data_IF_267307876338
#
_entry.id   IF_267307876338
#
_cell.length_a   1.000
_cell.length_b   1.000
_cell.length_c   1.000
_cell.angle_alpha   90.00
_cell.angle_beta   90.00
_cell.angle_gamma   90.00
#
_symmetry.space_group_name_H-M   'P 1'
#
loop_
_entity.id
_entity.type
_entity.pdbx_description
1 polymer ?
#
# COMPACT_ATOMS: atom_id res chain seq x y z
N UNK A 1 16.01 -8.43 -21.09
CA UNK A 1 17.82 -8.87 -21.13
C UNK A 1 17.86 -10.73 -20.62
N UNK A 2 18.34 -11.30 -21.45
CA UNK A 2 17.96 -12.83 -20.39
C UNK A 2 19.28 -13.42 -20.63
N UNK A 3 19.28 -14.72 -20.00
CA UNK A 3 20.55 -15.93 -20.63
C UNK A 3 19.52 -16.88 -21.35
N UNK A 4 20.21 -16.87 -22.57
CA UNK A 4 20.00 -17.88 -23.81
C UNK A 4 21.62 -18.59 -24.09
N UNK A 5 21.57 -19.76 -23.56
CA UNK A 5 22.86 -20.65 -23.56
C UNK A 5 23.99 -20.31 -22.48
N UNK A 6 23.82 -19.38 -21.84
CA UNK A 6 24.45 -18.61 -20.96
C UNK A 6 25.30 -17.48 -21.29
N UNK A 7 24.60 -17.07 -22.70
CA UNK A 7 25.01 -15.49 -23.23
C UNK A 7 23.83 -14.70 -22.92
N UNK A 8 24.15 -13.38 -22.32
CA UNK A 8 23.18 -12.48 -22.28
C UNK A 8 22.89 -11.66 -23.41
N UNK A 9 21.40 -11.81 -23.75
CA UNK A 9 20.71 -11.31 -24.96
C UNK A 9 20.04 -10.49 -24.51
N UNK A 10 19.99 -9.52 -25.41
CA UNK A 10 18.77 -8.45 -25.39
C UNK A 10 17.18 -8.98 -25.58
N UNK A 11 15.76 -9.12 -25.28
CA UNK A 11 14.78 -9.36 -25.95
C UNK A 11 13.69 -8.51 -25.40
N UNK A 12 12.75 -8.46 -26.69
CA UNK A 12 12.21 -7.38 -26.70
C UNK A 12 10.74 -8.00 -24.83
N UNK A 13 10.31 -6.91 -24.46
CA UNK A 13 9.60 -7.28 -23.07
C UNK A 13 8.54 -7.87 -23.72
N UNK A 14 8.22 -8.81 -22.63
CA UNK A 14 7.00 -10.00 -22.83
C UNK A 14 5.52 -9.62 -21.44
N UNK A 15 6.16 -8.68 -20.70
CA UNK A 15 4.88 -8.44 -19.77
C UNK A 15 5.48 -6.62 -19.56
N UNK A 16 4.47 -6.11 -18.85
CA UNK A 16 4.34 -4.86 -18.28
C UNK A 16 5.28 -4.47 -17.27
N UNK A 17 5.97 -3.74 -16.97
CA UNK A 17 6.99 -4.06 -15.71
C UNK A 17 7.06 -2.25 -15.32
N UNK A 18 6.73 -1.09 -16.68
CA UNK A 18 6.52 0.20 -16.15
C UNK A 18 5.87 0.83 -15.37
N UNK A 19 4.64 0.50 -15.54
CA UNK A 19 3.07 0.44 -14.97
C UNK A 19 2.50 -0.70 -13.65
N UNK A 20 2.71 -0.27 -12.40
CA UNK A 20 2.18 -1.58 -11.50
C UNK A 20 1.41 -0.64 -10.85
N UNK A 21 0.20 -1.51 -10.22
CA UNK A 21 -1.02 -1.34 -9.11
C UNK A 21 -0.65 -1.63 -8.10
N UNK A 22 -0.79 -0.77 -6.58
CA UNK A 22 -0.73 -1.67 -5.53
C UNK A 22 -2.18 -1.01 -4.97
N UNK A 23 -2.54 -1.85 -4.14
CA UNK A 23 -4.12 -1.77 -3.33
C UNK A 23 -3.54 -2.39 -1.86
N UNK A 24 -3.80 -1.18 -0.83
CA UNK A 24 -3.65 -1.55 0.82
C UNK A 24 -5.24 -1.83 1.65
N UNK A 25 -5.12 -2.21 2.30
CA UNK A 25 -6.56 -2.17 3.17
C UNK A 25 -6.22 -1.38 4.35
N UNK A 26 -7.38 -0.20 4.95
CA UNK A 26 -6.99 0.47 5.56
C UNK A 26 -6.71 -0.42 7.41
N UNK A 27 -6.11 -0.13 8.42
CA UNK A 27 -6.04 -0.65 9.30
C UNK A 27 -6.64 0.01 10.31
N UNK A 28 -6.54 1.15 10.14
CA UNK A 28 -6.78 2.01 11.11
C UNK A 28 -8.51 2.27 11.23
N UNK A 29 -9.03 2.28 12.68
CA UNK A 29 -10.36 2.25 13.31
C UNK A 29 -10.45 3.98 12.91
N UNK A 30 -11.43 4.34 12.90
CA UNK A 30 -11.66 6.49 12.80
C UNK A 30 -13.59 6.05 13.40
N UNK A 31 -13.58 6.41 13.87
CA UNK A 31 -14.73 6.81 14.82
C UNK A 31 -15.26 8.63 15.30
N UNK A 32 -16.43 8.92 14.54
CA UNK A 32 -17.32 9.89 15.04
C UNK A 32 -18.13 9.84 15.74
N UNK A 33 -18.71 10.47 16.64
CA UNK A 33 -20.11 10.69 17.44
C UNK A 33 -20.42 11.91 16.92
N UNK A 34 -21.98 11.86 16.63
CA UNK A 34 -22.97 13.50 16.40
C UNK A 34 -23.53 13.73 17.61
N UNK A 35 -24.08 12.78 18.31
CA UNK A 35 -24.43 13.17 20.09
C UNK A 35 -24.68 14.34 20.42
N UNK A 36 -23.36 14.85 20.16
CA UNK A 36 -23.16 16.07 21.07
C UNK A 36 -23.41 17.01 20.08
N UNK A 37 -23.92 17.22 18.79
CA UNK A 37 -23.84 18.08 17.68
C UNK A 37 -25.14 18.27 17.60
N UNK A 38 -25.68 19.86 17.30
CA UNK A 38 -27.13 20.05 16.91
C UNK A 38 -27.69 19.33 15.63
N UNK A 39 -26.86 18.95 14.69
CA UNK A 39 -27.10 17.95 13.63
C UNK A 39 -26.55 17.15 13.52
N UNK A 40 -26.22 15.93 12.50
CA UNK A 40 -26.03 14.37 12.24
C UNK A 40 -25.03 14.79 11.27
N UNK A 41 -24.25 16.10 11.17
CA UNK A 41 -23.03 16.08 10.30
C UNK A 41 -21.87 16.12 10.70
N UNK A 42 -20.85 15.26 10.27
CA UNK A 42 -19.29 15.53 10.92
C UNK A 42 -18.63 16.46 10.03
N UNK A 43 -17.95 17.37 10.12
CA UNK A 43 -17.30 17.98 9.20
C UNK A 43 -15.64 18.12 9.80
N UNK A 44 -15.14 18.35 8.78
CA UNK A 44 -13.01 18.34 9.08
C UNK A 44 -12.55 16.89 9.88
N UNK A 45 -13.29 15.50 9.52
CA UNK A 45 -12.57 14.63 10.06
C UNK A 45 -11.77 14.13 8.77
N UNK A 46 -10.22 14.62 9.72
CA UNK A 46 -8.98 13.46 8.49
C UNK A 46 -9.43 12.13 8.51
N UNK A 47 -9.38 11.62 7.51
CA UNK A 47 -10.09 10.61 7.14
C UNK A 47 -8.28 10.02 6.59
N UNK A 48 -7.50 10.05 6.48
CA UNK A 48 -5.98 9.61 6.02
C UNK A 48 -4.79 11.03 5.32
N UNK A 49 -3.94 10.64 6.45
CA UNK A 49 -2.86 12.05 5.85
C UNK A 49 -1.77 10.84 5.36
N UNK A 50 -1.47 11.43 3.95
CA UNK A 50 -0.33 10.34 3.14
C UNK A 50 0.63 11.57 3.09
N UNK A 51 1.77 11.45 3.63
CA UNK A 51 3.38 12.66 3.52
C UNK A 51 3.45 11.94 1.96
N UNK A 52 3.79 13.85 2.05
CA UNK A 52 4.58 14.30 0.67
C UNK A 52 5.72 13.17 -0.06
N UNK A 53 6.29 12.56 0.66
CA UNK A 53 7.72 11.65 0.24
C UNK A 53 7.01 10.08 0.18
N UNK A 54 5.93 10.18 0.55
CA UNK A 54 4.92 8.38 -0.06
C UNK A 54 5.22 8.48 -1.36
N UNK A 55 5.56 7.28 -1.53
CA UNK A 55 5.88 6.69 -3.04
C UNK A 55 4.57 6.36 -3.91
N UNK A 56 3.12 6.10 -3.14
CA UNK A 56 1.76 6.01 -3.59
C UNK A 56 1.16 6.93 -4.18
N UNK A 57 1.84 8.48 -3.60
CA UNK A 57 1.24 9.97 -4.36
C UNK A 57 2.16 9.86 -5.63
N UNK A 58 3.36 9.22 -6.11
CA UNK A 58 3.87 9.56 -7.35
C UNK A 58 3.75 9.82 -8.68
N UNK A 59 2.14 8.77 -8.71
CA UNK A 59 1.69 9.50 -9.87
C UNK A 59 0.21 9.39 -10.15
N UNK A 60 -0.81 8.49 -9.55
CA UNK A 60 -1.88 8.34 -8.98
C UNK A 60 -2.56 7.67 -7.84
N UNK A 61 -3.27 8.30 -7.36
CA UNK A 61 -3.93 7.21 -6.38
C UNK A 61 -5.22 7.27 -5.92
N UNK A 62 -5.95 6.48 -5.53
CA UNK A 62 -7.25 6.15 -5.11
C UNK A 62 -7.12 6.31 -4.05
N UNK A 63 -8.38 6.41 -3.73
CA UNK A 63 -8.62 5.99 -1.72
C UNK A 63 -10.16 6.03 -2.29
N UNK A 64 -10.72 4.60 -1.76
CA UNK A 64 -12.14 4.22 -1.55
C UNK A 64 -12.43 4.56 0.22
N UNK A 65 -13.22 4.81 0.25
CA UNK A 65 -13.98 5.75 1.42
C UNK A 65 -15.30 4.90 1.52
N UNK A 66 -15.52 4.03 2.97
CA UNK A 66 -16.72 3.30 3.33
C UNK A 66 -16.86 3.75 4.28
N UNK A 67 -18.39 4.06 4.58
CA UNK A 67 -19.02 5.04 5.71
C UNK A 67 -19.77 4.00 6.43
N UNK A 68 -20.12 3.74 7.79
CA UNK A 68 -20.99 2.84 8.47
C UNK A 68 -21.43 3.16 9.36
N UNK A 69 -22.92 3.34 9.24
CA UNK A 69 -23.42 4.05 10.23
C UNK A 69 -23.62 3.00 11.30
N UNK A 70 -23.22 3.11 12.25
CA UNK A 70 -23.36 2.12 13.42
C UNK A 70 -23.78 2.76 14.84
N UNK A 71 -24.13 1.52 15.47
CA UNK A 71 -24.98 1.71 16.93
C UNK A 71 -24.05 1.89 17.80
N UNK A 72 -24.68 2.54 19.18
CA UNK A 72 -24.10 2.60 19.92
C UNK A 72 -23.14 1.22 20.98
N UNK A 73 -23.64 0.31 20.88
CA UNK A 73 -22.99 -0.97 21.19
C UNK A 73 -21.51 -0.88 20.31
N UNK A 74 -21.71 -0.88 19.41
CA UNK A 74 -20.98 -1.26 18.45
C UNK A 74 -20.06 0.12 18.35
N UNK A 75 -19.99 1.24 18.45
CA UNK A 75 -19.08 2.14 18.71
C UNK A 75 -18.11 2.09 20.01
N UNK A 76 -18.70 1.69 20.86
CA UNK A 76 -18.03 1.15 22.02
C UNK A 76 -17.41 0.31 22.11
N UNK A 77 -17.58 -0.71 21.22
CA UNK A 77 -16.72 -2.13 20.71
C UNK A 77 -15.76 -1.71 20.21
N UNK A 78 -15.63 -0.91 19.04
CA UNK A 78 -14.87 -0.31 18.17
C UNK A 78 -13.88 0.52 18.66
N UNK A 79 -14.41 1.54 20.02
CA UNK A 79 -13.66 2.68 20.74
C UNK A 79 -12.54 1.78 21.46
N UNK A 80 -13.23 0.92 22.35
CA UNK A 80 -12.41 0.26 23.50
C UNK A 80 -11.31 -1.02 22.48
N UNK A 81 -11.82 -1.46 21.31
CA UNK A 81 -11.01 -2.44 20.22
C UNK A 81 -9.55 -1.14 19.84
N UNK A 82 -9.59 0.17 19.42
CA UNK A 82 -9.15 1.24 19.05
C UNK A 82 -8.08 1.60 20.11
N UNK A 83 -8.58 1.69 21.70
CA UNK A 83 -7.58 1.94 22.52
C UNK A 83 -6.51 1.22 23.21
N UNK A 84 -7.72 -0.17 23.12
CA UNK A 84 -6.13 -1.76 22.88
C UNK A 84 -5.27 -1.69 21.58
N UNK A 85 -5.65 -1.10 20.82
CA UNK A 85 -4.82 -1.07 19.31
C UNK A 85 -3.64 -0.48 19.43
N UNK A 86 -3.98 0.65 20.18
CA UNK A 86 -3.37 2.19 20.21
C UNK A 86 -2.09 1.85 21.05
N UNK A 87 -1.46 0.70 21.60
CA UNK A 87 -0.23 0.73 22.54
C UNK A 87 1.06 0.38 21.95
N UNK A 88 1.73 1.29 20.95
CA UNK A 88 3.53 1.23 20.68
C UNK A 88 4.05 1.77 21.75
N UNK A 89 3.27 1.98 23.23
CA UNK A 89 4.20 2.70 23.89
C UNK A 89 4.49 1.32 25.13
N UNK A 90 5.50 0.87 24.68
CA UNK A 90 6.31 0.27 25.69
C UNK A 90 6.46 0.43 26.92
N UNK A 91 6.28 1.42 27.62
CA UNK A 91 6.15 2.08 28.95
C UNK A 91 4.96 2.14 29.62
N UNK A 92 4.21 1.91 28.62
CA UNK A 92 2.31 1.61 28.99
C UNK A 92 1.57 0.71 28.55
N UNK A 93 1.48 -0.85 28.57
CA UNK A 93 0.62 -1.69 28.63
C UNK A 93 -0.50 -1.59 29.33
N UNK A 94 -1.28 -1.62 28.34
CA UNK A 94 -2.74 -1.43 29.34
C UNK A 94 -2.96 -3.01 29.32
N UNK A 95 -3.30 -3.52 30.41
CA UNK A 95 -3.33 -4.61 30.34
C UNK A 95 -4.76 -5.16 29.71
N UNK A 96 -5.18 -5.56 28.75
CA UNK A 96 -6.20 -5.51 27.94
C UNK A 96 -7.34 -6.18 28.68
N UNK A 97 -8.25 -5.97 29.13
CA UNK A 97 -9.67 -6.66 29.80
C UNK A 97 -10.11 -7.70 28.41
N UNK A 98 -10.54 -8.46 28.62
CA UNK A 98 -11.79 -9.22 28.00
C UNK A 98 -12.50 -8.20 26.84
N UNK A 99 -12.06 -8.00 25.63
CA UNK A 99 -12.56 -7.44 24.79
C UNK A 99 -14.39 -7.75 24.29
N UNK A 100 -15.33 -7.62 25.14
CA UNK A 100 -16.29 -8.53 25.39
C UNK A 100 -17.42 -8.04 23.98
N UNK A 101 -17.93 -9.16 23.34
CA UNK A 101 -18.45 -8.32 22.36
C UNK A 101 -20.04 -9.19 22.44
N UNK A 102 -21.02 -9.12 21.03
CA UNK A 102 -21.82 -9.78 21.25
C UNK A 102 -21.64 -11.22 20.37
N UNK A 103 -20.82 -12.12 20.42
CA UNK A 103 -20.74 -13.48 19.48
C UNK A 103 -20.54 -14.35 20.64
N UNK A 104 -21.45 -15.47 20.98
CA UNK A 104 -20.91 -16.71 21.64
C UNK A 104 -20.67 -18.00 20.86
N UNK A 105 -20.71 -18.70 22.09
CA UNK A 105 -20.36 -20.10 21.48
C UNK A 105 -21.22 -20.72 22.40
N UNK A 106 -22.16 -21.22 21.56
CA UNK A 106 -24.03 -22.10 21.38
C UNK A 106 -23.43 -23.87 22.69
N UNK A 107 -22.20 -24.41 22.06
CA UNK A 107 -21.72 -25.51 22.64
C UNK A 107 -21.05 -25.59 23.69
N UNK A 108 -19.97 -24.52 23.94
CA UNK A 108 -19.26 -23.97 25.29
C UNK A 108 -19.30 -23.09 25.43
N UNK A 109 -20.18 -22.64 26.81
CA UNK A 109 -20.87 -21.22 27.20
C UNK A 109 -19.55 -20.91 27.97
N UNK A 110 -18.53 -21.43 28.53
CA UNK A 110 -17.24 -21.21 29.26
C UNK A 110 -16.46 -20.29 28.12
N UNK A 111 -16.02 -20.70 26.68
CA UNK A 111 -15.57 -20.20 26.11
C UNK A 111 -15.40 -18.59 25.84
N UNK A 112 -14.20 -17.82 26.11
CA UNK A 112 -14.17 -16.39 25.69
C UNK A 112 -13.86 -15.79 24.20
N UNK A 113 -14.84 -16.11 23.76
CA UNK A 113 -15.40 -15.36 22.25
C UNK A 113 -14.63 -14.47 21.89
N UNK A 114 -14.18 -13.49 21.23
CA UNK A 114 -13.66 -12.13 21.01
C UNK A 114 -14.48 -11.81 19.21
N UNK A 115 -15.25 -10.99 19.34
CA UNK A 115 -15.65 -10.48 17.90
C UNK A 115 -16.73 -9.84 18.02
N UNK A 116 -17.16 -8.81 17.78
CA UNK A 116 -18.78 -8.16 17.01
C UNK A 116 -19.18 -7.71 16.16
N UNK A 117 -20.75 -8.81 15.87
CA UNK A 117 -21.62 -8.89 14.65
C UNK A 117 -21.87 -7.55 14.61
N UNK A 118 -21.75 -6.72 13.52
CA UNK A 118 -23.36 -5.33 13.46
C UNK A 118 -23.89 -5.66 12.01
N UNK A 119 -24.90 -5.25 11.60
CA UNK A 119 -25.17 -4.67 10.79
C UNK A 119 -25.33 -2.90 10.59
N UNK A 120 -24.94 -2.28 9.36
CA UNK A 120 -25.25 -1.12 9.10
C UNK A 120 -25.45 -1.10 7.66
N UNK A 121 -26.02 0.45 7.43
CA UNK A 121 -26.36 1.15 6.16
C UNK A 121 -24.23 1.54 5.92
N UNK A 122 -23.85 1.22 4.64
CA UNK A 122 -22.67 1.64 3.94
C UNK A 122 -22.86 2.70 3.07
N UNK A 123 -22.32 3.90 2.94
CA UNK A 123 -22.02 4.54 2.07
C UNK A 123 -20.95 4.67 1.23
N UNK A 124 -20.83 4.55 0.29
CA UNK A 124 -18.85 4.37 -0.75
C UNK A 124 -18.93 5.35 -1.37
N UNK A 125 -17.73 6.16 -0.89
CA UNK A 125 -16.99 6.87 -2.21
C UNK A 125 -15.53 6.75 -2.81
N UNK A 126 -15.41 6.95 -3.88
CA UNK A 126 -13.87 6.82 -4.41
C UNK A 126 -13.64 7.95 -4.81
N UNK A 127 -12.49 8.53 -4.42
CA UNK A 127 -11.73 9.68 -5.07
C UNK A 127 -10.34 9.69 -5.54
N UNK A 128 -10.15 10.36 -6.74
CA UNK A 128 -8.74 10.01 -7.29
C UNK A 128 -8.22 11.13 -7.43
N UNK A 129 -6.90 11.38 -7.32
CA UNK A 129 -5.72 12.44 -7.29
C UNK A 129 -4.36 11.75 -8.20
N UNK A 130 -4.41 12.90 -8.68
CA UNK A 130 -3.17 12.84 -9.22
C UNK A 130 -1.83 14.04 -8.93
N UNK A 131 -0.25 13.36 -8.81
CA UNK A 131 0.56 14.38 -8.07
C UNK A 131 0.89 15.66 -8.83
N UNK A 132 -0.05 15.72 -10.25
CA UNK A 132 -0.08 17.15 -10.27
C UNK A 132 -1.35 18.01 -9.97
N UNK A 133 -2.09 17.50 -9.15
CA UNK A 133 -3.49 18.26 -8.79
C UNK A 133 -2.48 19.03 -7.26
N UNK A 134 -1.57 18.35 -6.78
CA UNK A 134 -1.30 18.83 -5.54
C UNK A 134 0.37 19.44 -5.12
N UNK A 135 1.23 19.07 -6.14
CA UNK A 135 2.31 19.35 -6.19
C UNK A 135 3.08 19.62 -7.69
N UNK A 136 4.06 20.27 -7.66
CA UNK A 136 4.35 20.67 -9.58
C UNK A 136 5.28 19.61 -10.27
N UNK A 137 4.47 19.18 -11.05
CA UNK A 137 4.74 18.02 -12.28
C UNK A 137 6.15 17.93 -12.28
N UNK A 138 6.82 19.04 -12.70
CA UNK A 138 8.47 19.03 -13.13
C UNK A 138 9.24 18.46 -11.99
N UNK A 139 8.42 18.52 -10.69
CA UNK A 139 9.04 18.41 -9.59
C UNK A 139 9.52 16.87 -9.39
N UNK A 140 10.80 16.25 -8.54
CA UNK A 140 11.36 15.20 -8.04
C UNK A 140 10.02 14.98 -7.40
N UNK A 141 9.36 13.36 -8.11
CA UNK A 141 8.93 12.83 -7.29
C UNK A 141 9.21 11.88 -6.69
N UNK A 142 8.41 11.30 -5.08
CA UNK A 142 8.26 10.48 -4.69
C UNK A 142 8.99 8.47 -5.43
N UNK A 143 9.68 7.73 -4.66
CA UNK A 143 10.17 6.78 -5.20
C UNK A 143 10.42 5.59 -4.40
N UNK A 144 9.89 4.45 -4.70
CA UNK A 144 9.96 3.02 -3.55
C UNK A 144 11.52 3.34 -3.83
N UNK A 145 12.64 3.60 -4.39
CA UNK A 145 13.36 3.11 -4.69
C UNK A 145 14.55 4.34 -4.51
N UNK A 146 15.31 5.10 -3.77
CA UNK A 146 16.14 6.52 -3.90
C UNK A 146 16.91 5.79 -5.09
N UNK A 147 17.44 7.27 -6.19
CA UNK A 147 17.83 7.35 -7.53
C UNK A 147 19.50 6.83 -6.97
N UNK A 148 20.06 7.00 -6.08
CA UNK A 148 21.63 6.98 -5.61
C UNK A 148 21.62 5.29 -5.52
N UNK A 149 20.53 4.19 -5.63
CA UNK A 149 20.45 2.57 -5.65
C UNK A 149 20.17 2.10 -6.78
N UNK A 150 19.71 3.34 -8.03
CA UNK A 150 19.33 2.72 -9.02
C UNK A 150 20.15 3.82 -10.47
N UNK A 151 21.41 3.73 -9.83
CA UNK A 151 22.71 4.24 -10.78
C UNK A 151 22.48 2.84 -11.96
N UNK A 152 23.13 3.25 -13.00
CA UNK A 152 23.77 2.21 -14.36
C UNK A 152 24.94 1.93 -13.43
N UNK A 153 25.16 0.80 -14.05
CA UNK A 153 26.34 -0.01 -13.94
C UNK A 153 27.04 -0.96 -14.78
N UNK A 154 28.33 -1.08 -15.35
CA UNK A 154 28.51 -1.85 -16.22
C UNK A 154 29.39 -2.88 -15.58
N UNK A 155 28.98 -4.54 -14.92
CA UNK A 155 29.32 -5.07 -14.55
C UNK A 155 30.42 -5.94 -15.99
N UNK A 156 31.16 -6.86 -15.50
CA UNK A 156 31.53 -7.70 -16.78
C UNK A 156 30.88 -8.80 -17.14
N UNK A 157 31.06 -10.32 -18.48
CA UNK A 157 30.43 -10.68 -18.36
C UNK A 157 30.11 -11.96 -17.52
N UNK A 158 31.25 -12.20 -16.63
CA UNK A 158 31.05 -13.23 -15.58
C UNK A 158 30.31 -12.87 -14.48
N UNK A 159 30.00 -11.66 -14.29
CA UNK A 159 29.39 -10.80 -13.19
C UNK A 159 27.92 -10.83 -13.27
N UNK A 160 27.92 -10.33 -14.75
CA UNK A 160 26.46 -9.93 -15.53
C UNK A 160 25.41 -11.15 -15.51
N UNK A 161 26.49 -12.41 -16.00
CA UNK A 161 25.77 -13.58 -16.29
C UNK A 161 25.06 -14.35 -14.39
N UNK A 162 25.87 -14.03 -13.41
CA UNK A 162 25.53 -14.31 -11.80
C UNK A 162 24.32 -12.97 -11.53
N UNK A 163 24.60 -11.78 -12.14
CA UNK A 163 23.16 -11.14 -11.76
C UNK A 163 21.61 -10.99 -11.79
N UNK A 164 22.14 -11.74 -13.76
CA UNK A 164 20.72 -12.16 -14.19
C UNK A 164 20.46 -13.68 -13.70
N UNK A 165 21.34 -14.56 -13.15
CA UNK A 165 21.00 -16.07 -12.73
C UNK A 165 20.12 -15.22 -11.31
N UNK A 166 20.64 -14.20 -10.48
CA UNK A 166 19.82 -14.12 -9.79
C UNK A 166 18.62 -12.79 -9.84
N UNK A 167 18.24 -12.73 -11.24
CA UNK A 167 17.33 -12.07 -11.43
C UNK A 167 17.54 -10.56 -10.70
N UNK A 168 18.64 -10.14 -10.42
CA UNK A 168 19.20 -9.19 -9.63
C UNK A 168 18.81 -7.81 -10.28
N UNK A 169 19.32 -8.18 -11.83
CA UNK A 169 19.45 -6.77 -12.80
C UNK A 169 18.39 -6.84 -14.13
N UNK A 170 17.78 -5.41 -14.59
CA UNK A 170 17.57 -5.58 -15.82
C UNK A 170 18.57 -4.55 -16.63
N UNK A 171 18.32 -4.45 -18.17
CA UNK A 171 18.95 -4.34 -19.12
C UNK A 171 18.40 -2.66 -18.83
N UNK A 172 19.42 -1.70 -19.34
CA UNK A 172 18.90 -0.15 -18.71
C UNK A 172 19.31 0.88 -20.23
N UNK A 173 21.01 0.07 -20.83
CA UNK A 173 21.11 1.45 -22.23
C UNK A 173 22.32 0.54 -22.79
N UNK A 174 22.73 0.57 -24.01
CA UNK A 174 24.27 0.05 -24.45
C UNK A 174 25.18 1.34 -24.63
N UNK A 175 26.20 1.62 -24.10
CA UNK A 175 27.06 2.04 -24.67
C UNK A 175 27.91 2.13 -25.92
N UNK A 176 28.48 3.08 -26.08
CA UNK A 176 28.57 3.51 -27.30
C UNK A 176 29.64 2.51 -28.25
N UNK A 177 30.22 1.73 -27.44
CA UNK A 177 31.03 0.62 -27.18
C UNK A 177 30.48 -0.77 -27.31
N UNK A 178 29.00 -0.95 -27.37
CA UNK A 178 28.59 -2.16 -27.32
C UNK A 178 28.10 -2.72 -26.09
N UNK A 179 28.80 -1.83 -25.08
CA UNK A 179 28.87 -2.93 -23.91
C UNK A 179 26.94 -2.44 -22.82
N UNK A 180 26.47 -3.76 -22.27
CA UNK A 180 25.68 -3.42 -21.63
C UNK A 180 25.74 -2.98 -20.15
N UNK A 181 24.75 -2.04 -20.09
CA UNK A 181 24.10 -1.18 -18.98
C UNK A 181 22.82 -2.30 -18.07
N UNK A 182 23.21 -2.02 -17.28
CA UNK A 182 22.30 -2.67 -16.15
C UNK A 182 21.64 -1.64 -14.88
N UNK A 183 20.31 -1.92 -14.17
CA UNK A 183 20.33 -1.22 -13.34
C UNK A 183 19.83 -2.75 -12.55
N UNK A 184 20.04 -2.05 -11.28
CA UNK A 184 18.85 -3.22 -10.36
C UNK A 184 17.44 -3.49 -9.97
N UNK A 185 17.05 -4.95 -10.25
CA UNK A 185 16.14 -5.31 -11.02
C UNK A 185 14.86 -3.86 -10.46
N UNK A 186 14.42 -3.76 -9.13
CA UNK A 186 13.51 -3.46 -8.68
C UNK A 186 13.59 -1.59 -8.99
N UNK A 187 14.57 -1.02 -9.87
CA UNK A 187 14.33 0.28 -10.33
C UNK A 187 13.93 0.02 -11.49
N UNK A 188 13.69 -1.01 -12.10
CA UNK A 188 13.03 -0.93 -14.16
C UNK A 188 11.55 -1.94 -13.61
N UNK A 189 11.52 -2.91 -13.04
CA UNK A 189 10.73 -3.76 -12.95
C UNK A 189 10.13 -3.48 -11.26
N UNK A 190 8.63 -2.87 -11.81
CA UNK A 190 7.47 -2.37 -10.75
C UNK A 190 7.29 -3.30 -10.22
N UNK A 191 7.05 -4.76 -10.73
CA UNK A 191 6.23 -5.98 -9.84
C UNK A 191 6.96 -6.42 -8.78
N UNK A 192 8.30 -5.85 -8.26
CA UNK A 192 8.62 -5.81 -7.00
C UNK A 192 7.87 -5.22 -5.92
N UNK A 193 6.77 -3.98 -6.27
CA UNK A 193 6.15 -3.23 -5.36
C UNK A 193 5.04 -3.47 -5.73
N UNK A 194 4.40 -4.42 -6.64
CA UNK A 194 3.26 -4.21 -7.17
C UNK A 194 2.65 -4.78 -8.14
N UNK A 195 0.99 -5.15 -8.58
CA UNK A 195 0.95 -6.17 -9.84
C UNK A 195 0.65 -5.41 -11.32
N UNK A 196 1.39 -6.08 -12.54
CA UNK A 196 0.68 -5.13 -13.82
C UNK A 196 -0.70 -5.53 -13.80
N UNK A 197 -1.59 -6.23 -13.29
CA UNK A 197 -2.40 -6.19 -13.56
C UNK A 197 -3.97 -4.72 -12.99
N UNK A 198 -4.12 -3.97 -13.65
CA UNK A 198 -4.48 -2.74 -13.47
C UNK A 198 -6.09 -3.06 -12.83
N UNK A 199 -6.57 -2.74 -11.48
CA UNK A 199 -8.39 -2.50 -10.66
C UNK A 199 -9.13 -2.24 -11.56
N UNK A 200 -10.18 -2.94 -11.62
CA UNK A 200 -11.68 -2.29 -12.30
C UNK A 200 -11.44 -0.95 -12.05
N UNK A 201 -11.37 -0.59 -11.04
CA UNK A 201 -12.03 0.47 -10.59
C UNK A 201 -10.61 2.15 -11.40
N UNK A 202 -10.14 1.67 -11.99
CA UNK A 202 -9.43 3.04 -12.47
C UNK A 202 -10.08 3.33 -13.69
N UNK A 203 -10.53 4.26 -13.84
CA UNK A 203 -11.39 5.40 -14.79
C UNK A 203 -10.13 5.37 -15.63
N UNK A 204 -10.33 5.32 -16.99
CA UNK A 204 -9.12 6.02 -18.13
C UNK A 204 -10.04 7.05 -18.63
#
# INVERSE_FOLDING_TARGET
>A
MILVDGIPVEVPKQKEEYTCYQTNVSQKIILANTNSLSDDSVNDLLINFIDSKDPSLSNRYSLLIKQYVIGRDAYNYYKILEELSGSENIFSQTQPGFLEGNITNINNPNEKTIGFFNVSSVTTKRIYFNYGDFYNPEGIRPRFVPFALCEETLPSIDNLIKLLERNAVRWSSTSHGGLLLVRPARCVDCTFFGTNEKPDFWED
#
